data_IF_605549422797
#
_entry.id   IF_605549422797
#
_cell.length_a   1.000
_cell.length_b   1.000
_cell.length_c   1.000
_cell.angle_alpha   90.00
_cell.angle_beta   90.00
_cell.angle_gamma   90.00
#
_symmetry.space_group_name_H-M   'P 1'
#
loop_
_entity.id
_entity.type
_entity.pdbx_description
1 polymer ?
#
# COMPACT_ATOMS: atom_id res chain seq x y z
N UNK A 1 20.34 14.19 0.46
CA UNK A 1 19.99 12.72 0.90
C UNK A 1 18.76 12.05 1.42
N UNK A 2 17.94 11.57 0.99
CA UNK A 2 16.53 10.53 1.76
C UNK A 2 17.79 9.72 2.39
N UNK A 3 16.71 9.93 4.13
CA UNK A 3 16.95 8.58 5.03
C UNK A 3 16.27 7.47 4.67
N UNK A 4 16.44 6.46 5.53
CA UNK A 4 16.43 5.26 5.30
C UNK A 4 14.84 5.19 5.41
N UNK A 5 14.47 5.97 6.52
CA UNK A 5 13.03 6.23 6.97
C UNK A 5 12.16 6.72 5.98
N UNK A 6 12.79 7.74 4.86
CA UNK A 6 12.07 7.93 3.97
C UNK A 6 11.50 7.85 2.53
N UNK A 7 12.36 6.43 2.56
CA UNK A 7 11.92 5.72 1.46
C UNK A 7 10.62 4.68 1.69
N UNK A 8 10.63 4.32 2.95
CA UNK A 8 9.51 3.47 3.42
C UNK A 8 8.12 4.36 3.34
N UNK A 9 8.14 5.73 3.18
CA UNK A 9 7.11 6.45 2.93
C UNK A 9 6.74 6.56 1.19
N UNK A 10 7.17 6.22 -0.03
CA UNK A 10 7.13 6.14 -1.30
C UNK A 10 6.38 4.75 -1.41
N UNK A 11 5.06 4.94 -1.65
CA UNK A 11 4.68 3.57 -2.22
C UNK A 11 5.26 3.23 -3.52
N UNK A 12 5.03 1.64 -3.93
CA UNK A 12 5.48 1.36 -5.44
C UNK A 12 5.08 1.37 -6.08
N UNK A 13 3.39 2.42 -5.92
CA UNK A 13 2.78 2.52 -6.89
C UNK A 13 3.56 4.06 -7.31
N UNK A 14 4.56 4.89 -6.41
CA UNK A 14 4.86 5.96 -7.22
C UNK A 14 4.37 7.72 -6.14
N UNK A 15 3.32 6.87 -6.00
CA UNK A 15 2.79 7.85 -4.64
C UNK A 15 3.25 7.87 -3.63
N UNK A 16 3.08 9.17 -2.39
CA UNK A 16 3.39 9.50 -1.51
C UNK A 16 2.30 8.39 -0.51
N UNK A 17 2.69 7.48 0.67
CA UNK A 17 2.29 6.51 0.80
C UNK A 17 1.01 7.70 2.40
N UNK A 18 1.14 9.02 2.67
CA UNK A 18 0.75 9.50 3.28
C UNK A 18 -0.66 10.37 2.76
N UNK A 19 -0.94 10.35 1.05
CA UNK A 19 -1.85 10.18 0.27
C UNK A 19 -2.63 8.83 -0.01
N UNK A 20 -2.25 7.62 0.26
CA UNK A 20 -3.00 6.56 -0.01
C UNK A 20 -3.93 6.64 0.54
N UNK A 21 -5.31 6.33 0.48
CA UNK A 21 -6.32 5.77 1.19
C UNK A 21 -6.46 4.31 1.93
N UNK A 22 -5.41 3.50 1.25
CA UNK A 22 -5.45 1.97 1.87
C UNK A 22 -4.47 2.13 2.92
N UNK A 23 -3.33 2.48 3.33
CA UNK A 23 -2.62 3.38 3.91
C UNK A 23 -3.25 4.36 5.09
N UNK A 24 -3.92 5.22 4.97
CA UNK A 24 -4.78 5.86 5.79
C UNK A 24 -5.38 4.65 6.62
N UNK A 25 -6.21 4.47 6.22
CA UNK A 25 -7.58 3.56 6.70
C UNK A 25 -6.73 2.28 7.54
N UNK A 26 -5.16 1.65 7.01
CA UNK A 26 -4.66 0.91 8.13
C UNK A 26 -3.89 1.65 8.85
N UNK A 27 -3.74 2.75 8.80
CA UNK A 27 -2.93 3.71 9.89
C UNK A 27 -4.07 4.17 10.78
N UNK A 28 -5.07 5.24 10.51
CA UNK A 28 -5.88 5.70 11.12
C UNK A 28 -6.88 4.90 11.76
N UNK A 29 -7.50 4.27 11.02
CA UNK A 29 -8.72 3.21 11.76
C UNK A 29 -9.96 3.94 11.26
N UNK A 30 -10.73 3.47 12.83
CA UNK A 30 -12.44 4.14 12.82
C UNK A 30 -12.97 3.76 11.44
N UNK A 31 -14.04 5.12 11.24
CA UNK A 31 -14.73 5.58 10.04
C UNK A 31 -13.76 4.88 8.60
N UNK A 32 -12.36 5.59 8.43
CA UNK A 32 -11.51 5.08 7.57
C UNK A 32 -11.46 3.57 7.27
N UNK A 33 -11.31 3.09 8.28
CA UNK A 33 -10.79 1.39 7.90
C UNK A 33 -12.51 0.83 7.77
N UNK A 34 -13.65 1.07 8.56
CA UNK A 34 -14.91 0.68 7.94
C UNK A 34 -15.17 0.70 6.45
N UNK A 35 -15.07 2.00 5.91
CA UNK A 35 -15.23 2.19 4.99
C UNK A 35 -14.54 1.64 3.92
N UNK A 36 -12.99 1.43 3.93
CA UNK A 36 -12.27 0.86 2.89
C UNK A 36 -12.74 -0.08 3.16
N UNK A 37 -12.65 -1.13 4.48
CA UNK A 37 -13.27 -2.85 4.47
C UNK A 37 -14.81 -2.88 3.11
N UNK A 38 -15.59 -2.13 3.03
CA UNK A 38 -16.69 -2.03 2.55
C UNK A 38 -16.25 -1.87 0.97
N UNK A 39 -15.59 -1.14 0.99
CA UNK A 39 -15.25 -0.57 -0.89
C UNK A 39 -13.93 -1.65 -1.12
N UNK A 40 -13.41 -2.67 -0.30
CA UNK A 40 -12.41 -3.79 -0.94
C UNK A 40 -13.07 -4.96 -0.80
N UNK A 41 -14.93 -4.70 -0.28
CA UNK A 41 -15.36 -6.24 0.36
C UNK A 41 -14.80 -7.19 1.10
N UNK A 42 -14.33 -6.96 2.17
CA UNK A 42 -13.24 -7.75 3.19
C UNK A 42 -13.33 -6.97 4.55
N UNK A 43 -13.59 -8.29 5.25
CA UNK A 43 -13.46 -7.74 6.79
C UNK A 43 -12.34 -6.51 7.12
N UNK A 44 -12.82 -5.96 8.39
CA UNK A 44 -12.24 -4.57 8.97
C UNK A 44 -10.97 -4.84 9.00
N UNK A 45 -10.89 -6.57 10.26
CA UNK A 45 -9.92 -6.23 10.25
C UNK A 45 -8.58 -6.99 9.46
N UNK A 46 -9.11 -7.02 8.16
CA UNK A 46 -7.99 -7.05 7.35
C UNK A 46 -7.46 -6.09 6.51
N UNK A 47 -8.03 -4.70 6.50
CA UNK A 47 -7.33 -3.19 6.30
C UNK A 47 -6.43 -3.08 7.48
N UNK A 48 -5.32 -3.43 6.87
CA UNK A 48 -3.87 -3.29 7.66
C UNK A 48 -2.58 -3.20 7.11
N UNK A 49 -2.83 -2.07 5.83
CA UNK A 49 -1.68 -1.82 5.43
C UNK A 49 -0.92 -0.66 6.23
N UNK A 50 0.67 -1.18 6.55
CA UNK A 50 1.84 -0.57 6.89
C UNK A 50 2.88 0.07 6.01
N UNK A 51 1.97 0.54 4.62
CA UNK A 51 3.31 1.31 4.12
C UNK A 51 3.80 0.43 2.66
N UNK A 52 3.82 0.29 1.51
CA UNK A 52 4.41 -0.49 0.41
C UNK A 52 5.93 -0.47 0.17
N UNK A 53 6.49 0.93 0.60
CA UNK A 53 7.56 0.89 0.11
C UNK A 53 8.76 0.24 0.64
N UNK A 54 8.19 -0.29 2.13
CA UNK A 54 8.95 -1.41 3.37
C UNK A 54 9.13 -2.46 2.46
N UNK A 55 10.18 -3.04 1.90
CA UNK A 55 10.53 -4.00 1.61
C UNK A 55 10.53 -5.39 2.31
N UNK A 56 10.32 -5.14 3.70
CA UNK A 56 10.69 -6.14 4.34
C UNK A 56 9.24 -6.93 4.94
N UNK A 57 7.71 -5.83 4.50
CA UNK A 57 6.96 -6.53 4.79
C UNK A 57 5.97 -6.13 4.11
N UNK A 58 5.40 -6.61 3.01
CA UNK A 58 4.23 -7.17 2.32
C UNK A 58 3.45 -7.83 3.01
N UNK A 59 3.64 -8.46 3.75
CA UNK A 59 2.83 -9.66 4.73
C UNK A 59 1.77 -8.70 5.37
N UNK A 60 0.56 -9.02 4.57
CA UNK A 60 -1.06 -8.16 4.68
C UNK A 60 -1.28 -7.56 3.93
N UNK A 61 -0.71 -6.76 3.06
CA UNK A 61 -1.07 -6.00 1.40
C UNK A 61 -1.59 -6.65 0.84
N UNK A 62 -2.52 -7.63 0.65
CA UNK A 62 -3.54 -8.14 -0.59
C UNK A 62 -4.41 -7.80 -1.11
N UNK A 63 -4.84 -6.53 -0.26
CA UNK A 63 -5.96 -5.74 -0.71
C UNK A 63 -5.67 -4.42 -2.06
N UNK A 64 -4.33 -4.29 -2.67
CA UNK A 64 -4.31 -3.09 -3.35
C UNK A 64 -3.82 -4.25 -4.67
N UNK A 65 -4.78 -3.76 -5.59
CA UNK A 65 -4.11 -4.14 -6.67
C UNK A 65 -3.18 -3.63 -7.79
N UNK A 66 -2.83 -3.02 -7.48
CA UNK A 66 -1.13 -2.37 -7.53
C UNK A 66 0.31 -2.84 -7.28
N UNK A 67 -0.19 -3.51 -5.70
CA UNK A 67 1.18 -4.59 -5.28
C UNK A 67 0.58 -5.76 -6.67
N UNK A 68 -0.24 -6.43 -6.20
CA UNK A 68 -1.10 -7.54 -6.82
C UNK A 68 -0.38 -7.67 -8.90
N UNK A 69 -0.33 -6.11 -9.17
CA UNK A 69 -0.01 -6.27 -10.39
C UNK A 69 1.74 -6.30 -10.88
N UNK A 70 2.51 -5.41 -9.89
CA UNK A 70 3.84 -5.82 -9.27
C UNK A 70 3.94 -7.06 -9.02
N UNK A 71 3.40 -7.48 -8.51
CA UNK A 71 3.66 -9.08 -8.08
C UNK A 71 3.61 -10.13 -9.54
N UNK A 72 2.45 -10.07 -10.11
CA UNK A 72 2.36 -10.37 -11.29
C UNK A 72 3.45 -10.38 -12.71
N UNK A 73 3.55 -9.09 -12.11
CA UNK A 73 4.76 -8.35 -14.00
C UNK A 73 6.40 -8.74 -13.37
N UNK A 74 6.56 -9.01 -11.82
CA UNK A 74 7.59 -9.09 -11.43
C UNK A 74 8.43 -8.26 -11.07
N UNK A 75 7.76 -6.69 -11.24
CA UNK A 75 8.56 -5.37 -10.89
C UNK A 75 8.47 -5.01 -9.64
N UNK A 76 9.12 -4.69 -9.01
CA UNK A 76 9.16 -3.97 -7.39
C UNK A 76 8.37 -2.55 -7.68
N UNK A 77 8.47 -1.50 -8.55
CA UNK A 77 7.80 -0.30 -8.70
C UNK A 77 6.82 0.10 -10.26
N UNK A 78 6.06 0.53 -10.05
CA UNK A 78 5.06 0.52 -11.31
C UNK A 78 6.09 1.85 -12.66
N UNK A 79 6.98 2.21 -12.04
CA UNK A 79 8.10 3.29 -13.24
C UNK A 79 8.64 2.44 -13.76
N UNK A 80 9.06 1.18 -13.60
CA UNK A 80 9.91 -0.22 -14.27
C UNK A 80 9.08 -0.45 -15.18
N UNK A 81 7.34 -0.05 -15.95
CA UNK A 81 6.38 -0.47 -16.90
C UNK A 81 7.55 0.52 -18.31
N UNK A 82 7.87 -0.36 -19.20
CA UNK A 82 7.90 0.35 -20.48
C UNK A 82 6.88 0.56 -21.31
N UNK A 83 6.49 1.72 -20.53
CA UNK A 83 4.90 1.72 -21.09
C UNK A 83 3.56 1.26 -21.64
#
# INVERSE_FOLDING_TARGET
MLVSSDLALIGRCGMYCGACAVYLAGKEGGELRSDMAKKLGIPEEKVGCVGCGNLLSTKGIKICEVLKCLETSGKNFCFECDK
#
